data_IF_409069567795
#
_entry.id   IF_409069567795
#
_cell.length_a   1.000
_cell.length_b   1.000
_cell.length_c   1.000
_cell.angle_alpha   90.00
_cell.angle_beta   90.00
_cell.angle_gamma   90.00
#
_symmetry.space_group_name_H-M   'P 1'
#
loop_
_entity.id
_entity.type
_entity.pdbx_description
1 polymer ?
#
# COMPACT_ATOMS: atom_id res chain seq x y z
N UNK A 1 2.38 13.87 11.91
CA UNK A 1 2.20 14.11 10.51
C UNK A 1 3.22 13.04 9.57
N UNK A 2 2.17 12.18 8.90
CA UNK A 2 3.18 11.12 8.68
C UNK A 2 3.44 11.88 6.73
N UNK A 3 4.24 11.34 5.70
CA UNK A 3 4.38 12.09 4.79
C UNK A 3 3.72 11.65 3.90
N UNK A 4 2.08 10.77 3.86
CA UNK A 4 1.41 10.49 3.37
C UNK A 4 -0.26 11.18 3.86
N UNK A 5 -0.05 11.57 4.88
CA UNK A 5 -1.35 11.60 5.62
C UNK A 5 -2.05 12.70 4.62
N UNK A 6 -3.64 12.12 4.91
CA UNK A 6 -4.52 12.58 3.83
C UNK A 6 -4.31 12.34 1.98
N UNK A 7 -3.63 11.37 1.91
CA UNK A 7 -3.37 11.20 0.48
C UNK A 7 -4.02 9.57 0.32
N UNK A 8 -4.75 9.39 -0.75
CA UNK A 8 -5.10 7.46 -1.12
C UNK A 8 -4.05 7.10 -1.86
N UNK A 9 -4.24 6.19 -1.97
CA UNK A 9 -3.05 5.31 -3.10
C UNK A 9 -3.74 4.07 -3.22
N UNK A 10 -3.08 3.82 -4.77
CA UNK A 10 -3.58 2.27 -5.48
C UNK A 10 -2.42 1.60 -5.71
N UNK A 11 -2.61 0.49 -4.98
CA UNK A 11 -1.01 -0.76 -4.80
C UNK A 11 -1.88 -1.99 -5.84
N UNK A 12 -1.03 -2.14 -7.30
CA UNK A 12 -1.43 -3.25 -7.77
C UNK A 12 -0.51 -4.52 -7.38
N UNK A 13 -0.76 -5.67 -7.78
CA UNK A 13 0.41 -6.62 -7.26
C UNK A 13 0.75 -6.62 -6.10
N UNK A 14 0.29 -6.17 -5.20
CA UNK A 14 0.69 -6.05 -3.57
C UNK A 14 0.29 -7.61 -3.05
N UNK A 15 0.28 -8.60 -3.25
CA UNK A 15 0.32 -10.02 -3.20
C UNK A 15 1.36 -10.07 -2.03
N UNK A 16 2.21 -10.02 -2.38
CA UNK A 16 3.63 -10.01 -1.97
C UNK A 16 4.92 -9.10 -2.36
N UNK A 17 6.26 -9.69 -1.92
CA UNK A 17 7.06 -8.61 -2.29
C UNK A 17 7.23 -7.05 -2.23
N UNK A 18 7.55 -6.58 -3.81
CA UNK A 18 7.52 -5.50 -3.47
C UNK A 18 6.27 -4.70 -3.61
N UNK A 19 5.36 -5.23 -3.98
CA UNK A 19 4.01 -4.70 -3.74
C UNK A 19 3.55 -4.39 -2.38
N UNK A 20 3.92 -5.14 -1.73
CA UNK A 20 3.42 -5.72 -0.37
C UNK A 20 4.39 -4.55 0.79
N UNK A 21 5.84 -4.30 0.45
CA UNK A 21 6.59 -4.20 1.21
C UNK A 21 6.20 -2.02 0.54
N UNK A 22 5.60 -1.98 -0.32
CA UNK A 22 5.46 -0.88 -0.45
C UNK A 22 3.75 -0.40 0.14
N UNK A 23 2.90 -0.98 0.03
CA UNK A 23 1.97 -0.99 0.91
C UNK A 23 2.25 -0.66 2.24
N UNK A 24 2.89 -1.70 3.17
CA UNK A 24 3.29 -1.23 4.17
C UNK A 24 3.70 -0.15 4.40
N UNK A 25 4.60 0.78 3.79
CA UNK A 25 5.37 1.80 4.02
C UNK A 25 4.11 2.82 3.63
N UNK A 26 3.78 2.86 3.01
CA UNK A 26 2.42 3.78 2.55
C UNK A 26 1.90 3.76 4.03
N UNK A 27 1.18 2.71 4.41
CA UNK A 27 0.20 2.77 5.48
C UNK A 27 1.19 3.95 6.60
N UNK A 28 2.60 2.74 7.28
CA UNK A 28 3.10 3.67 7.94
C UNK A 28 3.61 5.02 8.06
N UNK A 29 3.63 5.71 6.88
CA UNK A 29 3.30 7.17 6.48
C UNK A 29 1.79 7.77 6.33
N UNK A 30 1.01 7.30 6.77
CA UNK A 30 -0.23 7.75 6.67
C UNK A 30 -1.44 7.95 5.89
N UNK A 31 -0.98 7.10 4.71
CA UNK A 31 -1.98 7.08 3.29
C UNK A 31 -2.94 5.93 3.78
N UNK A 32 -4.18 6.44 2.84
CA UNK A 32 -5.23 5.41 2.83
C UNK A 32 -5.13 4.29 1.77
N UNK A 33 -5.36 3.42 1.90
CA UNK A 33 -4.65 2.61 0.60
C UNK A 33 -5.95 1.22 0.03
N UNK A 34 -5.58 1.31 -1.49
CA UNK A 34 -6.71 0.20 -1.58
C UNK A 34 -5.54 -0.77 -2.40
N UNK A 35 -5.59 -2.04 -2.33
CA UNK A 35 -4.72 -2.85 -2.20
C UNK A 35 -5.27 -3.91 -3.61
N UNK A 36 -4.93 -4.37 -4.77
CA UNK A 36 -5.16 -5.72 -5.48
C UNK A 36 -3.66 -6.35 -5.96
N UNK A 37 -4.21 -7.42 -5.82
CA UNK A 37 -3.45 -8.50 -6.99
C UNK A 37 -4.41 -9.84 -7.23
N UNK A 38 -3.85 -10.64 -8.02
CA UNK A 38 -4.81 -11.64 -8.96
C UNK A 38 -4.35 -12.78 -8.33
N UNK A 39 -3.76 -12.67 -7.01
CA UNK A 39 -3.48 -14.21 -6.01
C UNK A 39 -3.71 -13.46 -5.10
N UNK A 40 -4.83 -14.45 -3.71
CA UNK A 40 -4.66 -14.33 -2.22
C UNK A 40 -3.61 -14.43 -1.56
N UNK A 41 -2.68 -14.88 -2.15
CA UNK A 41 -1.36 -14.96 -1.08
C UNK A 41 -0.37 -14.34 -1.87
#
# INVERSE_FOLDING_TARGET
>A
MGLLDGKKAIILGASSGIGWAIAERFAEHGAELIIAARRQE
#
